data_IF_685792988355
#
_entry.id   IF_685792988355
#
_cell.length_a   1.000
_cell.length_b   1.000
_cell.length_c   1.000
_cell.angle_alpha   90.00
_cell.angle_beta   90.00
_cell.angle_gamma   90.00
#
_symmetry.space_group_name_H-M   'P 1'
#
loop_
_entity.id
_entity.type
_entity.pdbx_description
1 polymer ?
#
# COMPACT_ATOMS: atom_id res chain seq x y z
N UNK A 1 -0.56 67.87 30.91
CA UNK A 1 0.71 68.15 31.77
C UNK A 1 1.97 66.65 31.51
N UNK A 2 2.85 66.75 31.20
CA UNK A 2 4.16 67.74 30.37
C UNK A 2 5.15 66.49 29.96
N UNK A 3 5.46 66.84 28.84
CA UNK A 3 6.49 66.51 28.20
C UNK A 3 7.88 65.31 27.80
N UNK A 4 7.88 64.56 27.73
CA UNK A 4 8.95 64.83 26.60
C UNK A 4 10.20 64.40 27.01
N UNK A 5 10.90 63.81 26.24
CA UNK A 5 12.13 64.07 25.75
C UNK A 5 12.61 62.76 24.66
N UNK A 6 13.49 62.72 23.73
CA UNK A 6 13.77 61.87 23.14
C UNK A 6 15.50 61.80 22.74
N UNK A 7 16.28 61.05 23.33
CA UNK A 7 17.70 60.71 21.92
C UNK A 7 17.62 59.37 21.41
N UNK A 8 18.45 59.45 20.12
CA UNK A 8 19.29 58.83 19.23
C UNK A 8 20.65 59.34 19.31
N UNK A 9 21.40 59.13 18.52
CA UNK A 9 21.60 57.60 18.83
C UNK A 9 23.56 57.48 18.23
N UNK A 10 24.17 56.33 18.54
CA UNK A 10 25.31 56.00 18.55
C UNK A 10 25.16 55.18 17.56
N UNK A 11 26.10 55.69 16.08
CA UNK A 11 26.84 54.39 15.35
C UNK A 11 28.51 53.99 15.85
N UNK A 12 28.66 52.89 15.65
CA UNK A 12 29.72 52.05 15.23
C UNK A 12 30.00 51.24 13.96
N UNK A 13 30.51 51.57 12.83
CA UNK A 13 31.43 50.48 11.91
C UNK A 13 32.59 50.23 11.90
N UNK A 14 32.82 49.31 11.90
CA UNK A 14 34.43 48.49 11.13
C UNK A 14 33.81 47.02 11.31
N UNK A 15 34.19 46.46 10.08
CA UNK A 15 35.08 46.41 9.15
C UNK A 15 35.14 45.32 7.87
N UNK A 16 35.07 45.09 6.77
CA UNK A 16 34.94 44.25 5.73
C UNK A 16 35.98 43.77 5.86
N UNK A 17 36.34 42.14 5.70
CA UNK A 17 37.47 41.23 5.87
C UNK A 17 36.57 39.95 4.36
N UNK A 18 37.32 40.65 3.09
CA UNK A 18 36.84 39.96 1.39
C UNK A 18 38.07 38.31 2.01
N UNK A 19 37.23 37.46 1.88
CA UNK A 19 38.28 36.42 1.12
C UNK A 19 37.29 35.06 0.64
N UNK A 20 37.28 34.39 -0.28
CA UNK A 20 36.51 33.44 -0.56
C UNK A 20 35.20 33.07 -0.89
N UNK A 21 34.86 33.73 -2.34
CA UNK A 21 34.17 33.01 -3.00
C UNK A 21 35.21 32.16 -3.81
N UNK A 22 34.12 30.15 -3.50
CA UNK A 22 34.04 29.26 -4.72
C UNK A 22 32.66 28.98 -5.01
N UNK A 23 32.28 29.38 -6.25
CA UNK A 23 30.68 29.29 -6.87
C UNK A 23 30.69 27.68 -6.78
N UNK A 24 29.60 27.73 -6.48
CA UNK A 24 28.90 26.45 -6.41
C UNK A 24 27.20 26.47 -7.39
N UNK A 25 27.33 26.98 -8.98
CA UNK A 25 26.33 26.65 -9.49
C UNK A 25 25.41 25.47 -9.05
N UNK A 26 23.68 25.87 -8.58
CA UNK A 26 22.78 25.21 -8.53
C UNK A 26 22.42 25.51 -9.59
N UNK A 27 22.19 24.35 -10.52
CA UNK A 27 21.12 24.20 -11.64
C UNK A 27 19.82 23.93 -11.19
N UNK A 28 19.10 24.60 -11.24
CA UNK A 28 17.68 24.25 -10.97
C UNK A 28 17.38 23.35 -11.85
N UNK A 29 16.35 22.49 -11.06
CA UNK A 29 15.91 21.67 -12.15
C UNK A 29 14.50 21.39 -11.76
N UNK A 30 13.68 22.42 -13.00
CA UNK A 30 12.39 22.47 -12.19
C UNK A 30 11.46 21.06 -12.16
N UNK A 31 11.00 21.06 -11.34
CA UNK A 31 10.03 19.72 -10.83
C UNK A 31 8.61 20.38 -11.62
N UNK A 32 8.03 20.02 -12.42
CA UNK A 32 6.80 20.07 -12.95
C UNK A 32 5.92 19.10 -12.07
N UNK A 33 4.85 19.71 -11.66
CA UNK A 33 3.98 19.34 -10.64
C UNK A 33 2.84 18.95 -11.57
N UNK A 34 2.51 17.68 -11.80
CA UNK A 34 1.41 17.06 -11.99
C UNK A 34 0.30 17.09 -11.41
N UNK A 35 -1.24 16.99 -11.11
CA UNK A 35 -1.95 17.27 -10.20
C UNK A 35 -2.50 15.57 -9.76
N UNK A 36 -2.06 15.47 -8.79
CA UNK A 36 -2.39 14.14 -7.97
C UNK A 36 -1.40 13.59 -7.34
N UNK A 37 0.23 13.80 -8.13
CA UNK A 37 0.97 12.95 -7.83
C UNK A 37 1.86 13.22 -6.89
N UNK A 38 2.05 12.14 -5.33
CA UNK A 38 2.88 12.48 -4.68
C UNK A 38 4.08 12.86 -5.38
N UNK A 39 5.14 14.06 -4.53
CA UNK A 39 6.49 14.19 -4.77
C UNK A 39 6.96 12.88 -4.86
N UNK A 40 7.65 11.83 -5.99
CA UNK A 40 7.98 10.97 -5.80
C UNK A 40 9.75 11.59 -5.31
N UNK A 41 9.64 11.55 -3.70
CA UNK A 41 11.05 11.75 -3.05
C UNK A 41 11.77 10.81 -4.03
N UNK A 42 12.87 11.26 -5.07
CA UNK A 42 14.20 10.58 -5.43
C UNK A 42 14.92 10.18 -4.24
N UNK A 43 14.76 9.24 -3.57
CA UNK A 43 15.62 7.83 -2.99
C UNK A 43 16.37 7.94 -3.72
N UNK A 44 18.02 8.34 -4.06
CA UNK A 44 18.83 8.16 -4.32
C UNK A 44 19.16 6.94 -3.94
N UNK A 45 18.95 5.97 -5.18
CA UNK A 45 18.73 4.34 -5.06
C UNK A 45 20.67 4.35 -4.62
N UNK A 46 20.19 3.66 -3.41
CA UNK A 46 21.28 3.51 -2.77
C UNK A 46 21.27 2.19 -3.09
N UNK A 47 22.89 1.82 -3.77
CA UNK A 47 23.09 0.60 -4.75
C UNK A 47 22.99 -0.63 -4.38
N UNK A 48 22.43 -1.04 -2.78
CA UNK A 48 22.30 -2.33 -2.16
C UNK A 48 20.63 -2.32 -1.86
N UNK A 49 19.65 -0.94 -2.44
CA UNK A 49 18.19 -1.48 -1.70
C UNK A 49 17.89 -2.11 -2.84
N UNK A 50 16.91 -2.93 -2.07
CA UNK A 50 16.14 -4.36 -2.81
C UNK A 50 14.84 -3.15 -3.82
N UNK A 51 14.69 -3.86 -5.30
CA UNK A 51 14.16 -2.88 -6.24
C UNK A 51 12.40 -2.76 -5.10
N UNK A 52 11.76 -3.89 -4.39
CA UNK A 52 11.14 -3.65 -3.26
C UNK A 52 10.85 -4.61 -2.22
N UNK A 53 10.06 -4.14 -0.82
CA UNK A 53 10.17 -4.70 0.61
C UNK A 53 9.03 -5.67 0.23
N UNK A 54 9.21 -6.58 0.86
CA UNK A 54 8.18 -8.21 1.14
C UNK A 54 7.36 -7.48 2.55
N UNK A 55 6.10 -7.45 2.83
CA UNK A 55 5.41 -7.78 3.43
C UNK A 55 4.92 -9.24 3.64
N UNK A 56 4.01 -9.51 4.83
CA UNK A 56 2.59 -10.41 5.03
C UNK A 56 1.47 -9.89 5.30
N UNK A 57 0.82 -10.55 4.04
CA UNK A 57 -1.15 -10.65 4.83
C UNK A 57 -1.18 -11.74 6.04
N UNK A 58 -1.76 -11.36 6.80
CA UNK A 58 -2.73 -12.07 7.70
C UNK A 58 -3.28 -12.76 7.73
N UNK A 59 -3.91 -12.65 6.23
CA UNK A 59 -4.83 -14.07 5.87
C UNK A 59 -4.02 -15.32 4.98
N UNK A 60 -2.83 -15.16 5.19
CA UNK A 60 -2.28 -16.29 4.63
C UNK A 60 -2.18 -17.29 6.23
N UNK A 61 -2.16 -16.63 6.79
CA UNK A 61 -2.39 -17.74 8.19
C UNK A 61 -3.75 -17.49 8.87
N UNK A 62 -4.75 -17.83 8.22
CA UNK A 62 -6.13 -17.41 8.33
C UNK A 62 -6.55 -18.90 8.96
N UNK A 63 -6.16 -20.13 8.50
CA UNK A 63 -6.64 -21.27 9.14
C UNK A 63 -5.65 -21.69 10.66
N UNK A 64 -4.57 -20.96 10.32
CA UNK A 64 -4.36 -21.08 12.23
C UNK A 64 -5.17 -20.28 12.80
N UNK A 65 -5.27 -19.01 12.15
CA UNK A 65 -5.88 -17.82 13.39
C UNK A 65 -7.29 -18.40 14.34
N UNK A 66 -7.99 -18.84 12.82
CA UNK A 66 -9.45 -19.47 12.60
C UNK A 66 -9.30 -20.62 14.29
N UNK A 67 -8.23 -21.26 13.97
CA UNK A 67 -8.21 -22.86 14.65
C UNK A 67 -7.68 -22.60 16.18
N UNK A 68 -7.42 -21.47 16.44
CA UNK A 68 -6.73 -20.68 17.37
C UNK A 68 -5.00 -21.39 17.57
N UNK A 69 -4.43 -21.87 16.71
CA UNK A 69 -3.46 -22.20 16.66
C UNK A 69 -2.43 -21.23 16.63
N UNK A 70 -2.49 -19.68 16.37
CA UNK A 70 -1.92 -18.87 16.45
C UNK A 70 -2.97 -17.61 16.83
N UNK A 71 -2.32 -17.38 17.96
CA UNK A 71 -3.03 -15.60 18.22
C UNK A 71 -2.63 -14.18 17.45
N UNK A 72 -3.83 -13.53 17.44
CA UNK A 72 -3.38 -12.09 16.66
C UNK A 72 -2.27 -11.44 16.87
N UNK A 73 -2.28 -11.38 18.58
CA UNK A 73 -1.24 -10.68 18.77
C UNK A 73 0.32 -11.38 19.05
N UNK A 74 0.43 -12.20 18.00
CA UNK A 74 1.75 -13.15 18.25
C UNK A 74 2.10 -13.14 16.43
N UNK A 75 1.54 -12.37 15.58
CA UNK A 75 1.04 -12.39 14.03
C UNK A 75 2.20 -11.53 13.97
N UNK A 76 3.00 -10.73 14.84
CA UNK A 76 4.31 -9.54 14.17
C UNK A 76 5.30 -10.71 14.08
N UNK A 77 5.40 -11.60 15.54
CA UNK A 77 6.76 -12.56 15.68
C UNK A 77 6.78 -13.33 14.71
N UNK A 78 5.80 -13.70 14.37
CA UNK A 78 5.58 -15.09 13.30
C UNK A 78 5.48 -14.68 11.91
N UNK A 79 5.08 -13.60 11.58
CA UNK A 79 6.23 -12.97 10.48
C UNK A 79 7.35 -12.79 10.49
N UNK A 80 8.07 -12.27 11.22
CA UNK A 80 9.48 -12.28 11.94
C UNK A 80 10.01 -13.39 11.69
N UNK A 81 8.86 -14.69 12.23
CA UNK A 81 10.42 -16.38 12.12
C UNK A 81 9.98 -16.52 10.18
N UNK A 82 9.38 -15.79 9.81
CA UNK A 82 9.86 -15.76 8.05
C UNK A 82 10.63 -14.96 7.57
N UNK A 83 11.42 -13.81 8.30
CA UNK A 83 12.11 -12.90 8.19
C UNK A 83 11.62 -11.96 7.31
N UNK A 84 10.14 -11.39 7.63
CA UNK A 84 9.37 -10.78 6.85
C UNK A 84 9.17 -9.82 7.89
N UNK A 85 10.03 -8.56 8.06
CA UNK A 85 9.53 -7.18 8.53
C UNK A 85 8.41 -6.32 8.24
N UNK A 86 7.76 -6.81 7.66
CA UNK A 86 6.50 -5.72 7.19
C UNK A 86 5.13 -6.65 7.23
N UNK A 87 3.73 -6.16 7.75
CA UNK A 87 2.91 -6.28 8.05
C UNK A 87 1.38 -6.18 7.84
N UNK A 88 0.59 -6.94 7.35
CA UNK A 88 -0.81 -6.47 6.63
C UNK A 88 -1.71 -7.16 7.44
N UNK A 89 -2.39 -6.29 8.39
CA UNK A 89 -3.70 -7.36 9.20
C UNK A 89 -4.75 -7.36 8.70
N UNK A 90 -6.04 -8.25 9.31
CA UNK A 90 -7.31 -8.49 8.69
C UNK A 90 -8.18 -8.11 9.62
N UNK A 91 -9.17 -7.28 9.48
CA UNK A 91 -10.11 -7.42 10.52
C UNK A 91 -10.80 -8.41 11.70
N UNK A 92 -10.77 -9.06 10.25
CA UNK A 92 -12.17 -10.46 11.06
C UNK A 92 -11.03 -10.98 12.20
N UNK A 93 -9.89 -11.11 12.15
CA UNK A 93 -9.47 -12.21 13.39
C UNK A 93 -9.27 -10.67 14.87
N UNK A 94 -9.72 -9.84 14.90
CA UNK A 94 -9.74 -8.86 16.34
C UNK A 94 -11.20 -8.05 15.57
N UNK A 95 -12.03 -8.53 15.11
CA UNK A 95 -13.14 -7.55 15.41
C UNK A 95 -13.78 -6.73 16.29
N UNK A 96 -13.50 -7.34 17.44
CA UNK A 96 -14.63 -6.60 18.95
C UNK A 96 -13.20 -5.56 19.52
N UNK A 97 -12.00 -5.29 18.68
CA UNK A 97 -11.08 -4.89 19.15
C UNK A 97 -10.37 -3.67 18.89
N UNK A 98 -10.68 -3.26 17.54
CA UNK A 98 -10.94 -2.21 16.77
C UNK A 98 -10.98 -1.04 18.31
N UNK A 99 -11.91 -0.73 18.88
CA UNK A 99 -11.93 0.36 19.78
C UNK A 99 -11.04 0.45 20.93
N UNK A 100 -10.45 -1.25 21.10
CA UNK A 100 -9.61 -1.47 22.58
C UNK A 100 -8.60 -0.63 22.24
N UNK A 101 -8.28 0.70 22.90
CA UNK A 101 -6.95 1.37 22.53
C UNK A 101 -5.93 0.38 23.66
N UNK A 102 -6.05 -0.18 24.67
CA UNK A 102 -4.82 -0.78 24.94
C UNK A 102 -4.63 -1.84 24.38
N UNK A 103 -5.37 -2.77 23.52
CA UNK A 103 -4.98 -4.12 22.82
C UNK A 103 -4.28 -3.29 21.53
N UNK A 104 -4.99 -1.96 20.69
CA UNK A 104 -4.10 -1.36 19.93
C UNK A 104 -2.67 -1.46 20.25
N UNK A 105 -2.41 -0.76 21.62
CA UNK A 105 -1.41 -0.41 22.04
C UNK A 105 -0.36 -1.41 22.24
N UNK A 106 -0.71 -2.56 22.83
CA UNK A 106 -0.32 -3.68 22.83
C UNK A 106 0.13 -4.78 21.85
N UNK A 107 -0.60 -4.88 20.55
CA UNK A 107 0.02 -4.68 19.27
C UNK A 107 0.80 -4.09 19.03
N UNK A 108 1.04 -2.75 18.75
CA UNK A 108 1.29 -1.55 18.81
C UNK A 108 3.11 -2.41 19.14
N UNK A 109 3.27 -2.51 20.27
CA UNK A 109 4.64 -2.51 20.89
C UNK A 109 4.83 -4.14 20.40
N UNK A 110 4.15 -5.12 20.81
CA UNK A 110 4.65 -6.30 19.94
C UNK A 110 5.61 -6.29 18.53
N UNK A 111 4.83 -5.19 17.53
CA UNK A 111 5.13 -4.89 16.41
C UNK A 111 6.62 -4.28 16.49
N UNK A 112 6.46 -3.59 17.62
CA UNK A 112 8.16 -2.36 17.70
C UNK A 112 9.10 -3.47 18.15
N UNK A 113 8.59 -4.58 19.26
CA UNK A 113 9.62 -5.51 19.83
C UNK A 113 10.68 -6.54 18.67
N UNK A 114 9.58 -6.20 17.59
CA UNK A 114 9.86 -7.64 17.02
C UNK A 114 10.71 -6.61 15.89
N UNK A 115 10.50 -5.48 15.76
CA UNK A 115 11.14 -4.69 14.48
C UNK A 115 10.12 -4.99 12.99
N UNK A 116 9.06 -5.05 13.20
CA UNK A 116 8.00 -5.35 12.28
C UNK A 116 7.80 -3.90 12.42
N UNK A 117 6.59 -3.80 10.95
CA UNK A 117 5.99 -2.44 10.41
C UNK A 117 5.03 -3.32 10.05
N UNK A 118 3.90 -2.04 10.87
CA UNK A 118 2.67 -2.05 10.41
C UNK A 118 2.56 -1.71 8.95
N UNK A 119 1.87 -2.11 7.88
CA UNK A 119 1.57 -1.54 6.95
C UNK A 119 -0.28 -1.48 6.80
N UNK A 120 -0.87 -2.04 6.34
CA UNK A 120 -2.39 -1.72 6.60
C UNK A 120 -3.52 -2.89 7.15
N UNK A 121 -4.46 -1.85 7.57
CA UNK A 121 -5.96 -3.29 7.96
C UNK A 121 -6.64 -3.56 6.77
N UNK A 122 -6.78 -5.32 6.41
CA UNK A 122 -8.19 -5.30 5.73
C UNK A 122 -9.51 -5.39 6.47
N UNK A 123 -10.48 -4.68 5.73
CA UNK A 123 -11.36 -4.49 6.67
C UNK A 123 -12.90 -5.18 5.66
N UNK A 124 -13.34 -6.16 5.95
CA UNK A 124 -14.16 -7.14 5.95
C UNK A 124 -15.46 -6.95 6.37
N UNK A 125 -16.67 -7.23 5.63
CA UNK A 125 -18.08 -7.25 6.69
C UNK A 125 -18.52 -6.07 7.61
N UNK A 126 -18.01 -4.64 7.00
CA UNK A 126 -18.79 -3.37 7.55
C UNK A 126 -19.61 -2.78 7.00
N UNK A 127 -20.25 -3.58 5.47
CA UNK A 127 -20.90 -3.03 4.97
C UNK A 127 -20.56 -2.90 3.38
N UNK A 128 -21.67 -2.52 1.97
CA UNK A 128 -21.44 -2.36 1.06
C UNK A 128 -21.29 -0.48 0.76
N UNK A 129 -19.70 -0.11 0.47
CA UNK A 129 -19.46 1.18 0.51
C UNK A 129 -20.24 1.92 -0.61
N UNK A 130 -20.86 1.08 -1.48
CA UNK A 130 -21.62 1.22 -2.70
C UNK A 130 -23.21 1.10 -2.39
N UNK A 131 -23.44 0.80 -1.26
CA UNK A 131 -25.24 0.48 -0.87
C UNK A 131 -26.07 1.66 -2.31
N UNK A 132 -26.94 1.08 -2.57
CA UNK A 132 -28.39 1.86 -3.16
C UNK A 132 -28.54 2.76 -2.20
N UNK A 133 -29.26 2.08 -1.18
CA UNK A 133 -29.70 2.69 0.12
C UNK A 133 -28.51 3.78 0.61
N UNK A 134 -28.88 4.93 0.84
CA UNK A 134 -28.29 5.69 1.32
C UNK A 134 -28.21 5.83 2.57
N UNK A 135 -29.22 5.54 3.41
CA UNK A 135 -28.85 5.22 5.05
C UNK A 135 -27.77 3.76 5.22
N UNK A 136 -27.72 2.85 4.27
CA UNK A 136 -27.00 1.83 4.33
C UNK A 136 -25.69 2.13 3.45
N UNK A 137 -25.60 3.33 2.96
CA UNK A 137 -24.08 3.09 2.63
C UNK A 137 -23.52 4.40 3.32
N UNK A 138 -23.97 5.32 4.54
CA UNK A 138 -23.90 6.15 5.35
C UNK A 138 -23.26 4.78 6.68
N UNK A 139 -23.94 4.30 7.27
CA UNK A 139 -23.65 3.29 7.97
C UNK A 139 -22.74 2.46 8.01
N UNK A 140 -22.56 1.84 6.50
CA UNK A 140 -21.48 1.24 5.79
C UNK A 140 -19.88 2.11 6.31
N UNK A 141 -20.10 3.53 5.86
CA UNK A 141 -18.70 4.63 5.88
C UNK A 141 -18.39 4.39 7.31
N UNK A 142 -19.47 4.83 8.34
CA UNK A 142 -19.19 4.91 9.90
C UNK A 142 -18.95 3.45 10.77
N UNK A 143 -18.99 2.70 10.24
CA UNK A 143 -18.53 1.40 10.59
C UNK A 143 -16.99 1.57 9.76
N UNK A 144 -16.67 1.87 9.02
CA UNK A 144 -14.86 1.75 8.74
C UNK A 144 -14.23 2.75 9.42
N UNK A 145 -14.54 3.40 10.10
CA UNK A 145 -14.45 4.58 10.95
C UNK A 145 -13.30 3.88 12.14
N UNK A 146 -14.05 2.91 12.86
CA UNK A 146 -12.98 2.67 14.09
C UNK A 146 -11.78 1.88 13.49
N UNK A 147 -11.68 1.24 12.46
CA UNK A 147 -10.64 0.91 11.23
C UNK A 147 -9.53 1.63 10.71
N UNK A 148 -10.06 3.20 10.72
CA UNK A 148 -9.59 4.35 10.21
C UNK A 148 -8.18 4.65 11.28
N UNK A 149 -9.02 5.04 12.67
CA UNK A 149 -8.66 4.98 14.07
C UNK A 149 -7.62 4.10 14.31
N UNK A 150 -8.18 2.55 14.54
CA UNK A 150 -6.93 2.11 14.83
C UNK A 150 -5.87 1.67 13.81
N UNK A 151 -5.78 2.03 12.40
CA UNK A 151 -4.66 2.29 11.79
C UNK A 151 -4.02 3.09 11.62
N UNK A 152 -4.34 4.49 12.20
CA UNK A 152 -3.45 5.40 12.68
C UNK A 152 -2.46 4.79 14.15
N UNK A 153 -3.10 4.96 14.89
CA UNK A 153 -3.17 3.75 16.26
C UNK A 153 -1.73 3.03 15.99
N UNK A 154 -1.87 1.81 15.21
CA UNK A 154 -1.04 1.10 14.77
C UNK A 154 0.09 1.67 14.13
N UNK A 155 0.32 2.46 13.33
CA UNK A 155 1.15 3.71 12.21
C UNK A 155 0.79 2.70 11.02
N UNK A 156 -0.41 2.69 10.72
CA UNK A 156 -0.51 1.94 9.35
C UNK A 156 -0.38 3.21 8.48
N UNK A 157 -0.65 2.96 7.24
CA UNK A 157 -0.50 3.88 6.24
C UNK A 157 -2.19 4.10 5.58
N UNK A 158 -2.98 2.60 5.31
CA UNK A 158 -4.05 2.45 5.08
C UNK A 158 -5.10 1.60 5.69
N UNK A 159 -6.34 1.94 5.12
CA UNK A 159 -7.18 0.49 5.09
C UNK A 159 -7.45 0.00 3.95
N UNK A 160 -7.60 -1.23 3.60
CA UNK A 160 -8.42 -1.84 2.74
C UNK A 160 -9.49 -2.03 2.83
N UNK A 161 -10.34 -1.58 1.77
CA UNK A 161 -11.62 -1.95 1.47
C UNK A 161 -11.98 -2.58 0.31
N UNK A 162 -13.69 -2.98 0.43
CA UNK A 162 -14.15 -2.94 -0.80
C UNK A 162 -15.20 -2.19 -0.93
N UNK A 163 -15.32 -2.24 -3.10
CA UNK A 163 -16.17 -1.00 -3.09
C UNK A 163 -17.77 -1.93 -3.90
N UNK A 164 -18.02 -2.91 -3.01
CA UNK A 164 -18.99 -3.47 -2.95
C UNK A 164 -19.98 -2.36 -3.57
N UNK A 165 -21.33 -2.75 -3.84
CA UNK A 165 -22.29 -1.87 -4.72
C UNK A 165 -23.35 -3.04 -4.98
N UNK A 166 -24.70 -2.49 -5.57
CA UNK A 166 -25.30 -3.45 -6.51
C UNK A 166 -25.93 -2.46 -7.44
N UNK A 167 -26.79 -2.95 -8.74
CA UNK A 167 -27.56 -2.22 -9.62
C UNK A 167 -26.68 -2.58 -11.04
N UNK A 168 -26.83 -1.62 -12.06
CA UNK A 168 -25.88 -1.14 -13.08
C UNK A 168 -24.51 -0.74 -13.10
N UNK A 169 -23.68 -1.10 -14.38
CA UNK A 169 -22.47 -0.98 -13.75
C UNK A 169 -21.83 0.68 -13.45
N UNK A 170 -22.63 1.55 -14.62
CA UNK A 170 -22.35 2.83 -13.67
C UNK A 170 -22.69 3.45 -12.96
N UNK A 171 -24.36 2.63 -12.64
CA UNK A 171 -24.55 3.20 -11.06
C UNK A 171 -23.57 2.35 -9.68
N UNK A 172 -23.55 1.02 -9.60
CA UNK A 172 -22.60 0.80 -8.45
C UNK A 172 -21.36 1.58 -8.89
N UNK A 173 -20.80 2.29 -10.02
CA UNK A 173 -19.42 2.94 -10.22
C UNK A 173 -19.39 3.96 -9.58
N UNK A 174 -20.58 5.05 -9.67
CA UNK A 174 -21.20 6.10 -9.02
C UNK A 174 -21.29 6.01 -7.72
N UNK A 175 -22.13 5.10 -7.07
CA UNK A 175 -22.10 4.64 -5.56
C UNK A 175 -20.84 4.58 -5.12
N UNK A 176 -20.18 3.83 -5.40
CA UNK A 176 -18.89 3.37 -4.62
C UNK A 176 -18.03 4.26 -4.90
N UNK A 177 -17.81 5.11 -5.73
CA UNK A 177 -17.14 6.64 -5.62
C UNK A 177 -17.32 7.28 -4.62
N UNK A 178 -18.81 7.36 -4.39
CA UNK A 178 -19.35 8.29 -3.24
C UNK A 178 -19.13 7.70 -2.44
N UNK A 179 -19.24 6.52 -1.74
CA UNK A 179 -18.43 6.17 -0.34
C UNK A 179 -17.11 5.97 0.06
N UNK A 180 -16.55 5.89 -1.00
CA UNK A 180 -14.98 6.01 -1.42
C UNK A 180 -15.06 7.61 -0.35
N UNK A 181 -15.30 8.44 -1.17
CA UNK A 181 -14.90 9.59 -1.09
C UNK A 181 -14.87 10.13 0.27
N UNK A 182 -16.39 9.70 0.77
CA UNK A 182 -16.60 10.20 1.71
C UNK A 182 -16.06 9.28 2.88
N UNK A 183 -15.18 8.36 2.59
CA UNK A 183 -14.46 7.48 3.50
C UNK A 183 -13.21 8.20 3.86
N UNK A 184 -12.71 8.58 2.73
CA UNK A 184 -11.51 9.47 2.39
C UNK A 184 -11.49 10.95 3.06
N UNK A 185 -12.79 11.47 3.24
CA UNK A 185 -12.82 12.39 3.98
C UNK A 185 -12.60 12.50 5.56
N UNK A 186 -13.24 11.16 5.71
CA UNK A 186 -12.27 10.51 7.75
C UNK A 186 -10.99 10.01 7.69
N UNK A 187 -10.42 9.53 6.51
CA UNK A 187 -9.51 9.36 6.77
C UNK A 187 -8.55 10.52 7.10
N UNK A 188 -8.71 11.87 6.07
CA UNK A 188 -8.10 12.91 5.68
C UNK A 188 -7.31 13.22 7.67
N UNK A 189 -8.35 13.40 8.56
CA UNK A 189 -8.22 13.33 9.92
C UNK A 189 -6.98 12.76 10.65
N UNK A 190 -7.01 11.84 10.03
CA UNK A 190 -5.75 10.55 10.67
C UNK A 190 -4.49 10.07 9.85
N UNK A 191 -5.06 10.96 9.17
CA UNK A 191 -3.47 10.98 7.70
C UNK A 191 -3.55 9.41 7.43
N UNK A 192 -5.03 8.30 6.87
CA UNK A 192 -5.01 7.17 6.64
C UNK A 192 -5.61 7.21 4.98
N UNK A 193 -4.82 6.25 4.30
CA UNK A 193 -5.86 6.40 2.84
C UNK A 193 -6.74 5.07 3.21
N UNK A 194 -7.77 4.91 2.25
CA UNK A 194 -8.72 4.62 1.71
C UNK A 194 -8.29 3.35 0.67
N UNK A 195 -8.33 2.09 0.48
CA UNK A 195 -7.17 1.74 -0.69
C UNK A 195 -8.67 0.70 -0.84
N UNK A 196 -8.69 -0.05 -2.51
CA UNK A 196 -9.79 -0.77 -2.43
C UNK A 196 -8.55 -2.29 -3.54
N UNK A 197 -8.91 -3.05 -2.85
CA UNK A 197 -8.79 -4.37 -3.75
C UNK A 197 -9.30 -4.49 -4.55
N UNK A 198 -9.21 -5.49 -6.11
CA UNK A 198 -10.21 -5.99 -6.44
C UNK A 198 -9.86 -7.15 -5.71
N UNK A 199 -11.28 -7.19 -5.63
CA UNK A 199 -12.27 -8.35 -4.55
C UNK A 199 -13.39 -8.59 -5.29
N UNK A 200 -13.62 -9.84 -6.01
CA UNK A 200 -14.92 -10.31 -6.78
C UNK A 200 -16.13 -9.24 -7.11
N UNK A 201 -16.51 -9.67 -7.89
CA UNK A 201 -17.57 -8.71 -8.45
C UNK A 201 -16.90 -7.82 -9.69
N UNK A 202 -17.75 -6.50 -9.75
CA UNK A 202 -17.32 -5.44 -10.68
C UNK A 202 -15.85 -4.77 -10.09
N UNK A 203 -15.55 -4.99 -8.79
CA UNK A 203 -13.79 -4.73 -8.51
C UNK A 203 -12.86 -5.43 -8.88
N UNK A 204 -13.42 -6.85 -9.13
CA UNK A 204 -12.65 -7.45 -9.75
C UNK A 204 -12.21 -7.49 -11.59
N UNK A 205 -12.63 -6.40 -11.70
CA UNK A 205 -12.60 -5.37 -13.34
C UNK A 205 -12.03 -4.68 -13.16
N UNK A 206 -10.74 -4.36 -13.98
CA UNK A 206 -9.29 -3.33 -13.95
C UNK A 206 -9.37 -2.37 -14.17
N UNK A 207 -10.90 -1.86 -15.45
CA UNK A 207 -11.09 -0.67 -16.07
C UNK A 207 -12.29 -0.52 -14.71
N UNK A 208 -13.20 -1.04 -14.34
CA UNK A 208 -14.64 -0.52 -13.92
C UNK A 208 -13.43 -0.26 -12.60
N UNK A 209 -12.94 -0.85 -11.82
CA UNK A 209 -12.35 -0.30 -9.95
C UNK A 209 -11.33 1.19 -10.56
N UNK A 210 -10.81 1.07 -11.61
CA UNK A 210 -9.76 2.22 -11.50
C UNK A 210 -10.31 3.21 -12.71
N UNK A 211 -11.55 3.03 -13.09
CA UNK A 211 -12.54 4.21 -13.05
C UNK A 211 -13.19 4.90 -12.18
N UNK A 212 -13.61 3.89 -11.10
CA UNK A 212 -14.20 3.73 -9.90
C UNK A 212 -13.29 4.95 -9.11
N UNK A 213 -12.23 4.65 -8.78
CA UNK A 213 -11.45 5.46 -8.02
C UNK A 213 -11.08 7.13 -8.65
N UNK A 214 -10.43 6.76 -9.67
CA UNK A 214 -10.76 8.09 -10.85
C UNK A 214 -12.03 9.00 -10.53
N UNK A 215 -13.03 8.52 -10.42
CA UNK A 215 -14.42 9.00 -10.11
C UNK A 215 -14.54 9.50 -8.77
N UNK A 216 -14.00 9.10 -7.66
CA UNK A 216 -13.86 9.45 -5.89
C UNK A 216 -13.37 10.74 -6.11
N UNK A 217 -12.18 10.69 -6.67
CA UNK A 217 -11.71 12.51 -6.95
C UNK A 217 -11.16 12.82 -5.43
N UNK A 218 -10.14 11.74 -4.68
CA UNK A 218 -9.75 12.05 -3.49
C UNK A 218 -8.74 11.78 -3.71
N UNK A 219 -7.33 12.39 -3.00
CA UNK A 219 -6.02 12.07 -3.07
C UNK A 219 -5.70 10.55 -1.99
N UNK A 220 -6.56 10.52 -0.71
CA UNK A 220 -6.17 9.34 -0.50
C UNK A 220 -7.20 7.93 -0.64
N UNK A 221 -7.62 7.82 -1.40
CA UNK A 221 -8.43 7.33 -2.14
C UNK A 221 -7.33 6.62 -3.46
N UNK A 222 -7.21 5.02 -3.28
CA UNK A 222 -6.23 4.32 -4.10
C UNK A 222 -6.39 3.16 -4.06
N UNK A 223 -6.01 2.35 -4.51
CA UNK A 223 -5.38 1.01 -4.51
C UNK A 223 -5.05 -0.17 -4.06
N UNK A 224 -5.25 -1.51 -3.73
CA UNK A 224 -4.48 -2.79 -3.17
C UNK A 224 -4.05 -3.38 -4.46
N UNK A 225 -3.82 -3.65 -5.87
CA UNK A 225 -3.84 -4.63 -6.59
C UNK A 225 -3.47 -5.59 -6.57
N UNK A 226 -4.30 -6.72 -6.53
CA UNK A 226 -4.28 -8.19 -6.30
C UNK A 226 -4.01 -8.77 -7.75
N UNK A 227 -2.59 -10.11 -7.24
CA UNK A 227 -2.47 -10.82 -8.63
C UNK A 227 -3.87 -12.03 -9.08
N UNK A 228 -4.46 -12.22 -8.10
CA UNK A 228 -5.14 -13.45 -8.13
C UNK A 228 -6.66 -12.93 -8.19
N UNK A 229 -7.42 -12.03 -7.71
CA UNK A 229 -8.84 -11.76 -7.73
C UNK A 229 -9.00 -11.05 -9.08
N UNK A 230 -9.44 -11.75 -10.15
CA UNK A 230 -9.64 -10.91 -11.63
C UNK A 230 -11.16 -11.90 -12.04
N UNK A 231 -11.56 -12.73 -11.10
CA UNK A 231 -12.95 -13.28 -11.31
C UNK A 231 -14.03 -12.00 -11.02
N UNK A 232 -14.48 -11.85 -12.00
CA UNK A 232 -15.66 -10.86 -12.00
C UNK A 232 -17.03 -11.68 -11.36
N UNK A 233 -17.19 -13.03 -12.22
CA UNK A 233 -18.58 -13.78 -11.74
C UNK A 233 -17.79 -15.34 -12.40
N UNK A 234 -19.06 -16.15 -12.36
CA UNK A 234 -18.82 -17.78 -12.51
C UNK A 234 -18.47 -17.29 -13.93
N UNK A 235 -18.74 -16.75 -15.13
CA UNK A 235 -18.51 -16.94 -16.28
C UNK A 235 -17.62 -15.61 -16.70
N UNK A 236 -17.19 -14.57 -16.09
CA UNK A 236 -16.39 -13.87 -16.55
C UNK A 236 -14.58 -13.66 -15.30
N UNK A 237 -13.94 -13.86 -16.40
CA UNK A 237 -12.62 -13.39 -16.04
C UNK A 237 -12.03 -12.51 -16.94
N UNK A 238 -11.57 -11.57 -15.60
CA UNK A 238 -11.03 -10.40 -16.22
C UNK A 238 -9.60 -10.83 -16.53
N UNK A 239 -8.71 -10.35 -17.20
CA UNK A 239 -7.42 -10.62 -17.91
C UNK A 239 -6.47 -9.51 -16.82
N UNK A 240 -5.84 -10.38 -15.62
CA UNK A 240 -4.72 -9.92 -14.58
C UNK A 240 -3.98 -8.88 -15.01
N UNK A 241 -3.24 -9.29 -16.14
CA UNK A 241 -2.03 -8.42 -16.29
C UNK A 241 -2.37 -6.93 -17.08
N UNK A 242 -3.82 -6.76 -17.81
CA UNK A 242 -4.58 -6.19 -17.70
C UNK A 242 -5.03 -5.26 -16.74
N UNK A 243 -5.64 -5.84 -15.41
CA UNK A 243 -5.99 -5.28 -14.32
C UNK A 243 -5.19 -4.63 -13.56
N UNK A 244 -4.12 -5.68 -13.91
CA UNK A 244 -2.78 -4.70 -12.70
C UNK A 244 -2.38 -3.58 -13.08
N UNK A 245 -2.44 -3.81 -14.60
CA UNK A 245 -1.42 -2.29 -15.23
C UNK A 245 -2.17 -1.29 -15.17
N UNK A 246 -3.84 -1.37 -15.33
CA UNK A 246 -4.78 -0.20 -14.90
C UNK A 246 -5.19 0.02 -13.74
N UNK A 247 -4.46 -0.58 -12.56
CA UNK A 247 -4.66 -0.04 -11.14
C UNK A 247 -3.79 0.24 -10.30
N UNK A 248 -2.49 -0.12 -10.82
CA UNK A 248 -0.95 0.65 -10.55
C UNK A 248 -1.13 1.84 -10.35
N UNK A 249 -1.36 2.83 -11.22
CA UNK A 249 -1.15 4.41 -10.90
C UNK A 249 -1.82 4.52 -9.89
N UNK A 250 -2.70 3.79 -9.04
CA UNK A 250 -3.64 4.14 -8.15
C UNK A 250 -2.93 3.36 -6.84
N UNK A 251 -2.15 2.83 -6.89
CA UNK A 251 -1.41 2.18 -5.69
C UNK A 251 -1.02 2.11 -5.03
N UNK A 252 -1.34 2.00 -3.47
CA UNK A 252 -0.66 2.27 -2.32
C UNK A 252 -0.11 1.33 -1.35
N UNK A 253 0.06 0.31 -1.98
CA UNK A 253 0.39 -1.15 -1.77
C UNK A 253 0.07 -2.02 -2.92
N UNK A 254 0.53 -3.66 -2.67
CA UNK A 254 0.63 -4.26 -3.64
C UNK A 254 0.59 -6.07 -3.11
N UNK A 255 -0.61 -6.71 -3.48
CA UNK A 255 -1.14 -8.17 -3.30
C UNK A 255 -0.24 -9.27 -3.92
N UNK A 256 0.20 -10.05 -3.64
CA UNK A 256 1.06 -10.83 -4.20
C UNK A 256 0.25 -12.42 -3.75
N UNK A 257 -1.06 -12.20 -4.17
CA UNK A 257 -2.01 -13.82 -4.13
C UNK A 257 -1.08 -15.05 -4.88
N UNK A 258 -0.99 -16.27 -4.23
CA UNK A 258 -0.42 -17.09 -4.29
C UNK A 258 -1.17 -18.41 -3.80
N UNK A 259 -1.66 -19.83 -4.80
CA UNK A 259 -2.25 -20.45 -4.31
C UNK A 259 -1.27 -22.19 -4.14
N UNK A 260 -0.70 -22.10 -5.63
CA UNK A 260 -0.27 -23.56 -5.90
C UNK A 260 1.20 -22.90 -6.27
N UNK A 261 2.03 -24.28 -6.36
CA UNK A 261 3.41 -24.19 -6.84
C UNK A 261 3.76 -25.26 -8.10
N UNK A 262 4.57 -25.39 -8.63
CA UNK A 262 5.15 -25.93 -9.51
C UNK A 262 6.81 -26.49 -9.22
N UNK A 263 7.03 -28.16 -9.46
CA UNK A 263 8.16 -28.58 -9.14
C UNK A 263 9.54 -27.27 -8.79
N UNK A 264 9.57 -26.28 -9.71
CA UNK A 264 10.51 -25.09 -10.20
C UNK A 264 10.46 -24.23 -8.59
N UNK A 265 9.22 -24.28 -8.75
CA UNK A 265 8.50 -23.01 -7.38
C UNK A 265 8.18 -22.01 -8.08
N UNK A 266 7.25 -22.48 -9.45
CA UNK A 266 6.30 -20.88 -9.78
C UNK A 266 4.84 -21.24 -9.31
N UNK A 267 4.50 -20.02 -9.22
CA UNK A 267 3.06 -19.94 -8.95
C UNK A 267 2.51 -20.31 -10.26
N UNK A 268 1.36 -21.25 -10.23
CA UNK A 268 0.58 -22.12 -11.22
C UNK A 268 -0.36 -20.91 -12.00
N UNK A 269 -0.66 -20.28 -11.66
CA UNK A 269 -2.04 -19.69 -12.11
C UNK A 269 -1.68 -18.29 -12.64
N UNK A 270 -0.36 -17.79 -11.92
CA UNK A 270 -0.09 -16.09 -11.93
C UNK A 270 1.82 -16.62 -12.61
N UNK A 271 2.00 -15.60 -13.82
CA UNK A 271 3.29 -15.74 -14.13
C UNK A 271 3.87 -14.53 -13.10
N UNK A 272 4.54 -14.48 -12.24
CA UNK A 272 5.14 -13.47 -11.45
C UNK A 272 6.19 -12.98 -11.71
N UNK A 273 6.98 -13.41 -13.08
CA UNK A 273 8.09 -12.59 -13.71
C UNK A 273 7.57 -11.72 -14.45
N UNK A 274 5.77 -11.94 -15.60
CA UNK A 274 5.85 -11.00 -16.28
C UNK A 274 4.99 -10.16 -15.28
N UNK A 275 4.15 -10.43 -14.24
CA UNK A 275 3.46 -9.62 -13.33
C UNK A 275 3.81 -8.37 -12.42
N UNK A 276 5.31 -9.02 -11.84
CA UNK A 276 6.36 -8.17 -11.65
C UNK A 276 7.22 -6.53 -12.77
N UNK A 277 7.36 -7.71 -13.91
CA UNK A 277 7.36 -6.56 -14.92
C UNK A 277 6.82 -5.66 -15.20
N UNK A 278 5.27 -5.61 -14.87
CA UNK A 278 4.17 -4.42 -15.19
C UNK A 278 4.41 -4.28 -13.62
N UNK A 279 4.38 -4.46 -12.42
CA UNK A 279 4.70 -3.81 -11.54
C UNK A 279 5.73 -2.81 -11.16
N UNK A 280 7.01 -3.59 -11.10
CA UNK A 280 8.27 -3.00 -10.70
C UNK A 280 8.67 -2.31 -11.90
N UNK A 281 8.97 -3.06 -13.53
CA UNK A 281 9.42 -2.68 -14.39
C UNK A 281 8.85 -1.07 -14.79
N UNK A 282 7.71 -1.57 -15.53
CA UNK A 282 6.53 -0.11 -15.90
C UNK A 282 6.06 0.37 -14.98
N UNK A 283 5.86 0.51 -14.07
CA UNK A 283 5.12 1.55 -12.85
C UNK A 283 6.43 1.67 -11.90
N UNK A 284 6.97 1.41 -11.92
CA UNK A 284 8.44 1.80 -11.19
C UNK A 284 8.05 1.67 -9.68
N UNK A 285 7.37 0.29 -9.38
CA UNK A 285 6.96 0.16 -7.75
C UNK A 285 8.28 0.01 -6.80
N UNK A 286 8.62 0.81 -5.72
CA UNK A 286 9.76 0.64 -4.84
C UNK A 286 9.02 0.61 -3.49
N UNK A 287 7.35 0.29 -3.10
CA UNK A 287 7.05 0.09 -1.79
C UNK A 287 7.17 -1.61 -1.63
N UNK A 288 6.14 -1.79 -0.86
CA UNK A 288 6.13 -3.27 -0.50
C UNK A 288 4.84 -4.14 -1.45
N UNK A 289 5.08 -5.53 -1.10
CA UNK A 289 4.53 -6.36 -1.78
C UNK A 289 3.84 -7.83 -1.28
N UNK A 290 3.03 -7.86 -0.57
CA UNK A 290 2.14 -8.68 0.12
C UNK A 290 2.40 -9.92 -0.17
N UNK A 291 2.99 -10.81 0.46
CA UNK A 291 2.64 -12.24 0.85
C UNK A 291 0.77 -12.16 1.28
N UNK A 292 0.17 -13.32 -0.37
CA UNK A 292 -0.96 -13.54 0.33
C UNK A 292 -1.24 -15.22 -0.04
N UNK A 293 -0.85 -15.76 0.93
CA UNK A 293 -1.26 -17.42 0.36
C UNK A 293 -2.83 -17.57 0.76
N UNK A 294 -3.31 -18.36 -0.33
CA UNK A 294 -4.71 -19.16 0.30
C UNK A 294 -4.59 -20.73 -0.36
N UNK A 295 -3.81 -21.34 -0.82
CA UNK A 295 -3.36 -22.63 -1.07
C UNK A 295 -3.43 -23.57 -0.04
N UNK A 296 -4.14 -25.32 -0.54
CA UNK A 296 -4.27 -26.10 0.34
C UNK A 296 -3.36 -26.90 0.10
N UNK A 297 -2.51 -27.31 -0.88
CA UNK A 297 -1.76 -28.40 -1.57
C UNK A 297 -0.76 -28.86 -0.01
N UNK A 298 -0.39 -27.07 0.25
CA UNK A 298 1.29 -27.49 2.12
C UNK A 298 0.19 -26.50 2.74
N UNK A 299 1.23 -26.79 3.83
CA UNK A 299 1.12 -25.82 4.58
C UNK A 299 1.09 -24.35 4.44
N UNK A 300 0.49 -23.64 5.46
CA UNK A 300 0.46 -22.00 5.66
C UNK A 300 1.78 -21.53 5.32
N UNK A 301 2.89 -22.11 6.30
CA UNK A 301 3.99 -21.77 6.88
C UNK A 301 5.25 -21.97 5.28
N UNK A 302 4.72 -23.53 4.80
CA UNK A 302 5.54 -23.27 3.34
C UNK A 302 4.78 -22.46 2.26
N UNK A 303 3.51 -22.49 2.30
CA UNK A 303 3.12 -21.44 0.94
C UNK A 303 3.73 -20.16 1.13
N UNK A 304 3.41 -19.12 2.51
CA UNK A 304 4.51 -18.61 2.68
C UNK A 304 5.98 -18.55 2.40
N UNK A 305 6.79 -19.16 2.95
CA UNK A 305 7.95 -19.11 2.05
C UNK A 305 8.15 -19.73 0.77
N UNK A 306 7.22 -20.48 0.24
CA UNK A 306 7.41 -20.49 -1.37
C UNK A 306 7.28 -19.79 -1.88
N UNK A 307 6.27 -18.36 -1.90
CA UNK A 307 5.64 -16.93 -2.49
C UNK A 307 7.10 -16.33 -2.35
N UNK A 308 7.64 -16.29 -0.99
CA UNK A 308 8.78 -15.16 -0.43
C UNK A 308 9.52 -15.64 -1.54
N UNK A 309 9.95 -16.90 -1.89
CA UNK A 309 11.43 -17.37 -2.24
C UNK A 309 11.41 -16.94 -4.22
N UNK A 310 10.34 -17.03 -3.77
CA UNK A 310 9.60 -16.63 -6.07
C UNK A 310 9.68 -15.17 -6.21
N UNK A 311 9.06 -14.63 -5.00
CA UNK A 311 9.53 -12.90 -4.95
C UNK A 311 10.79 -12.71 -5.27
N UNK A 312 11.74 -12.84 -3.99
CA UNK A 312 13.08 -13.02 -4.07
C UNK A 312 13.82 -13.22 -5.17
N UNK A 313 13.43 -14.50 -5.72
CA UNK A 313 13.96 -14.90 -7.17
C UNK A 313 13.75 -14.46 -8.17
N UNK A 314 12.48 -13.19 -8.82
CA UNK A 314 12.46 -12.97 -9.45
C UNK A 314 12.76 -11.35 -9.25
N UNK A 315 12.71 -11.13 -8.07
CA UNK A 315 13.36 -9.70 -7.88
C UNK A 315 14.70 -9.18 -8.23
N UNK A 316 15.17 -10.09 -7.89
CA UNK A 316 16.74 -10.65 -7.89
C UNK A 316 17.53 -11.15 -9.16
N UNK A 317 16.39 -11.44 -10.21
CA UNK A 317 16.90 -11.49 -11.57
C UNK A 317 16.49 -10.11 -12.18
N UNK A 318 15.21 -9.57 -12.08
CA UNK A 318 15.85 -8.02 -12.21
C UNK A 318 16.53 -6.91 -11.76
N UNK A 319 17.30 -6.82 -10.62
CA UNK A 319 18.05 -6.61 -10.30
C UNK A 319 19.54 -6.71 -11.07
N UNK A 320 19.84 -7.66 -11.33
CA UNK A 320 20.78 -8.31 -12.32
C UNK A 320 20.82 -7.64 -14.04
N UNK A 321 19.42 -7.42 -14.62
CA UNK A 321 19.36 -7.05 -15.65
C UNK A 321 19.18 -5.26 -15.59
N UNK A 322 19.10 -4.97 -14.29
CA UNK A 322 18.97 -3.65 -14.62
C UNK A 322 21.03 -3.37 -14.29
N UNK A 323 21.85 -3.88 -13.84
CA UNK A 323 22.82 -3.57 -13.26
C UNK A 323 23.91 -3.97 -15.02
N UNK A 324 22.89 -4.81 -15.43
CA UNK A 324 24.08 -4.90 -17.02
C UNK A 324 23.99 -3.97 -17.72
N UNK A 325 22.28 -3.08 -17.51
CA UNK A 325 22.21 -2.66 -18.44
C UNK A 325 23.07 -1.24 -17.98
N UNK A 326 23.13 -0.72 -16.68
CA UNK A 326 24.02 0.11 -16.38
C UNK A 326 25.57 -0.05 -16.58
N UNK A 327 25.82 -1.07 -16.40
CA UNK A 327 26.96 -1.46 -16.62
C UNK A 327 27.78 -1.06 -18.29
N UNK A 328 26.51 -1.81 -19.25
CA UNK A 328 26.75 -1.53 -21.17
C UNK A 328 26.68 0.34 -21.19
N UNK A 329 25.95 0.86 -20.78
CA UNK A 329 25.35 2.41 -21.21
C UNK A 329 26.73 3.47 -20.75
N UNK A 330 27.93 2.56 -19.10
CA UNK A 330 28.54 3.31 -18.50
C UNK A 330 29.89 2.98 -19.78
N UNK A 331 29.79 1.72 -20.48
CA UNK A 331 31.13 1.50 -21.42
C UNK A 331 30.89 2.74 -23.15
N UNK A 332 29.82 3.01 -23.20
CA UNK A 332 29.35 3.56 -24.38
C UNK A 332 29.90 5.28 -24.05
N UNK A 333 29.67 5.68 -22.82
CA UNK A 333 30.20 6.79 -22.42
C UNK A 333 31.54 7.43 -22.19
N UNK A 334 32.05 6.49 -22.37
CA UNK A 334 34.11 6.93 -22.50
C UNK A 334 34.55 6.83 -23.94
#
# INVERSE_FOLDING_TARGET
MTRMDAKTPVSTTLGVDRRCFLGMSASAVGVACLPGGYPARSRLLQPWAPLFEISLAEWSLHRALRNKELDHLDFPEKARSFGIAAVEYVNSFWKDKARDAKYVAELKKRCEGEGTKSLLIMCDGEGALGDPDEQKRKTAIENHHKWVEAAAGLGCHSIRVNAQSSGSYEEQQKLAADGLHRLCEYGDKHAINVIVENHGGLSSNGKWLSETLALAKHPRCGSLPDFGNFRVSDKEEYDRYLGIDQLMPFARGVSAKSHDFDEQGNEIHTDYARMLEIVVGKHAWRGHIGIEYEGSKVSEDDGIRATRKLLERVRDAMQAKLDERAKAAGKDGK
#
